data_IF_410502522396
#
_entry.id   IF_410502522396
#
_cell.length_a   1.000
_cell.length_b   1.000
_cell.length_c   1.000
_cell.angle_alpha   90.00
_cell.angle_beta   90.00
_cell.angle_gamma   90.00
#
_symmetry.space_group_name_H-M   'P 1'
#
loop_
_entity.id
_entity.type
_entity.pdbx_description
1 polymer ?
#
# COMPACT_ATOMS: atom_id res chain seq x y z
N UNK A 1 -21.26 15.32 19.39
CA UNK A 1 -20.53 16.28 17.75
C UNK A 1 -19.04 15.57 17.13
N UNK A 2 -19.38 14.55 16.57
CA UNK A 2 -18.60 14.05 15.50
C UNK A 2 -17.66 15.21 15.20
N UNK A 3 -16.18 15.40 15.46
CA UNK A 3 -14.86 16.14 15.17
C UNK A 3 -14.82 15.83 13.68
N UNK A 4 -14.95 16.31 12.34
CA UNK A 4 -15.03 15.65 10.92
C UNK A 4 -13.86 16.23 10.85
N UNK A 5 -12.41 15.62 10.23
CA UNK A 5 -11.31 16.34 10.11
C UNK A 5 -11.96 17.42 8.76
N UNK A 6 -11.04 18.22 8.41
CA UNK A 6 -11.03 18.51 7.19
C UNK A 6 -10.37 17.98 5.95
N UNK A 7 -10.64 18.41 4.66
CA UNK A 7 -9.43 17.91 3.89
C UNK A 7 -8.37 17.52 4.03
N UNK A 8 -7.60 19.23 4.38
CA UNK A 8 -5.99 18.79 4.60
C UNK A 8 -5.66 17.46 5.41
N UNK A 9 -6.63 17.69 6.65
CA UNK A 9 -5.93 16.30 7.26
C UNK A 9 -6.81 15.32 6.94
N UNK A 10 -7.75 14.97 6.44
CA UNK A 10 -8.06 13.73 6.12
C UNK A 10 -6.95 13.25 4.70
N UNK A 11 -6.31 14.09 3.98
CA UNK A 11 -5.60 13.77 2.91
C UNK A 11 -3.82 13.67 3.46
N UNK A 12 -3.69 14.47 4.55
CA UNK A 12 -2.20 14.58 5.29
C UNK A 12 -2.88 12.87 6.15
N UNK A 13 -3.42 12.48 6.75
CA UNK A 13 -3.55 11.00 7.08
C UNK A 13 -3.56 9.80 5.95
N UNK A 14 -4.31 10.00 5.35
CA UNK A 14 -4.49 8.87 3.84
C UNK A 14 -3.06 8.74 3.39
N UNK A 15 -2.19 10.17 3.07
CA UNK A 15 -1.13 9.88 1.93
C UNK A 15 0.00 9.08 3.14
N UNK A 16 -0.13 9.71 4.44
CA UNK A 16 0.40 9.37 5.18
C UNK A 16 0.17 7.19 5.53
N UNK A 17 -0.81 7.04 5.80
CA UNK A 17 -1.41 5.59 5.55
C UNK A 17 -0.57 4.73 3.80
N UNK A 18 -0.74 5.55 3.33
CA UNK A 18 -0.68 4.98 1.65
C UNK A 18 1.05 4.92 1.99
N UNK A 19 1.44 5.86 2.35
CA UNK A 19 3.22 5.91 2.55
C UNK A 19 3.30 4.57 3.16
N UNK A 20 2.80 4.16 4.67
CA UNK A 20 2.70 3.26 5.06
C UNK A 20 3.02 1.60 4.71
N UNK A 21 2.25 1.80 3.82
CA UNK A 21 1.74 0.33 3.11
C UNK A 21 2.64 0.34 2.34
N UNK A 22 2.69 1.09 1.29
CA UNK A 22 4.15 1.47 0.32
C UNK A 22 5.28 1.11 0.69
N UNK A 23 6.02 1.75 2.10
CA UNK A 23 7.00 1.25 2.47
C UNK A 23 7.41 -0.52 2.79
N UNK A 24 5.93 -1.24 3.91
CA UNK A 24 6.07 -2.29 3.68
C UNK A 24 6.49 -3.23 2.64
N UNK A 25 5.54 -2.83 1.00
CA UNK A 25 5.69 -3.65 0.16
C UNK A 25 6.91 -3.52 -0.87
N UNK A 26 7.64 -2.29 -0.38
CA UNK A 26 9.32 -2.44 -0.72
C UNK A 26 10.03 -3.16 -0.01
N UNK A 27 9.82 -3.08 1.50
CA UNK A 27 10.81 -4.01 1.99
C UNK A 27 10.94 -5.33 1.87
N UNK A 28 9.37 -6.00 1.64
CA UNK A 28 9.28 -7.21 1.43
C UNK A 28 10.35 -7.83 -0.67
N UNK A 29 9.85 -6.46 -1.34
CA UNK A 29 10.64 -6.74 -2.55
C UNK A 29 12.55 -6.82 -2.07
N UNK A 30 13.22 -6.06 -1.37
CA UNK A 30 13.95 -5.78 -1.06
C UNK A 30 14.74 -6.73 -0.28
N UNK A 31 13.94 -8.17 0.67
CA UNK A 31 14.41 -9.34 1.14
C UNK A 31 14.07 -10.20 -0.26
N UNK A 32 13.68 -10.00 -1.35
CA UNK A 32 13.62 -10.80 -2.32
C UNK A 32 15.05 -10.33 -3.03
N UNK A 33 15.57 -9.35 -3.18
CA UNK A 33 16.18 -8.98 -3.55
C UNK A 33 18.19 -9.44 -3.19
N UNK A 34 17.95 -9.00 -2.05
CA UNK A 34 18.75 -9.61 -0.95
C UNK A 34 19.41 -11.41 -0.67
N UNK A 35 17.80 -12.16 -0.87
CA UNK A 35 18.41 -13.47 -1.39
C UNK A 35 18.32 -13.42 -2.71
N UNK A 36 18.32 -13.16 -3.73
CA UNK A 36 18.90 -13.71 -5.02
C UNK A 36 20.33 -12.94 -5.02
N UNK A 37 20.86 -12.10 -4.38
CA UNK A 37 22.15 -11.80 -4.76
C UNK A 37 23.26 -12.68 -3.85
N UNK A 38 22.84 -13.42 -2.95
CA UNK A 38 23.57 -14.95 -1.90
C UNK A 38 23.99 -15.69 -2.61
N UNK A 39 22.50 -16.00 -3.60
CA UNK A 39 21.59 -17.45 -4.15
C UNK A 39 20.89 -17.86 -2.88
N UNK A 40 20.63 -17.06 -2.06
CA UNK A 40 19.26 -17.70 -1.00
C UNK A 40 20.58 -18.28 0.44
N UNK A 41 21.48 -18.16 0.56
CA UNK A 41 21.97 -18.77 1.34
C UNK A 41 21.38 -17.93 2.96
N UNK A 42 22.25 -16.74 3.21
CA UNK A 42 21.59 -16.35 4.16
C UNK A 42 20.01 -16.50 4.82
N UNK A 43 19.46 -16.16 3.73
CA UNK A 43 17.66 -16.04 3.72
C UNK A 43 17.30 -17.82 4.11
N UNK A 44 18.25 -18.50 3.54
CA UNK A 44 18.04 -20.26 3.83
C UNK A 44 18.49 -20.89 5.27
N UNK A 45 19.73 -19.98 5.84
CA UNK A 45 20.25 -20.28 6.99
C UNK A 45 19.24 -19.88 8.13
N UNK A 46 18.52 -18.38 7.42
CA UNK A 46 17.40 -18.04 8.69
C UNK A 46 16.23 -17.97 8.09
N UNK A 47 15.57 -19.15 9.34
CA UNK A 47 14.02 -19.19 9.08
C UNK A 47 13.64 -17.86 9.36
N UNK A 48 13.36 -16.97 10.14
CA UNK A 48 12.76 -15.92 10.38
C UNK A 48 12.69 -14.77 9.03
N UNK A 49 13.39 -14.80 8.34
CA UNK A 49 13.29 -14.35 6.62
C UNK A 49 12.25 -14.08 6.04
N UNK A 50 11.63 -15.50 5.33
CA UNK A 50 10.60 -16.28 4.93
C UNK A 50 9.23 -15.55 6.00
N UNK A 51 9.14 -15.45 6.99
CA UNK A 51 8.32 -14.83 7.92
C UNK A 51 8.24 -13.33 8.07
N UNK A 52 9.33 -12.69 8.14
CA UNK A 52 9.78 -11.09 8.56
C UNK A 52 9.09 -10.71 6.49
N UNK A 53 9.53 -11.11 5.33
CA UNK A 53 9.17 -10.86 4.09
C UNK A 53 7.23 -11.14 4.08
N UNK A 54 6.66 -12.03 4.03
CA UNK A 54 5.49 -12.53 4.72
C UNK A 54 4.29 -11.47 5.86
N UNK A 55 5.22 -11.02 6.77
CA UNK A 55 4.66 -10.23 7.64
C UNK A 55 4.76 -8.78 6.94
N UNK A 56 5.74 -8.41 6.14
CA UNK A 56 5.78 -7.06 5.46
C UNK A 56 4.62 -6.74 4.35
N UNK A 57 4.51 -8.16 3.77
CA UNK A 57 4.00 -8.22 2.63
C UNK A 57 2.42 -7.97 3.30
N UNK A 58 1.83 -8.96 4.27
CA UNK A 58 0.22 -8.72 4.84
C UNK A 58 0.07 -7.42 5.65
N UNK A 59 1.12 -6.88 6.49
CA UNK A 59 0.85 -5.24 6.68
C UNK A 59 0.33 -4.04 5.54
N UNK A 60 1.23 -4.53 4.51
CA UNK A 60 0.76 -3.71 3.20
C UNK A 60 -0.25 -4.17 2.74
N UNK A 61 -0.87 -5.21 2.56
CA UNK A 61 -2.41 -5.48 2.22
C UNK A 61 -3.08 -5.04 3.02
N UNK A 62 -3.21 -5.28 4.27
CA UNK A 62 -3.81 -4.53 5.27
C UNK A 62 -4.29 -3.24 5.49
N UNK A 63 -3.26 -2.66 5.09
CA UNK A 63 -3.18 -1.26 4.93
C UNK A 63 -3.71 -0.62 4.26
N UNK A 64 -3.39 -1.43 3.20
CA UNK A 64 -4.04 -0.84 1.88
C UNK A 64 -5.56 -1.21 1.56
N UNK A 65 -5.80 -2.15 2.10
CA UNK A 65 -7.54 -2.35 2.05
C UNK A 65 -8.03 -1.26 2.91
N UNK A 66 -7.50 -0.48 3.97
CA UNK A 66 -8.05 0.07 5.19
C UNK A 66 -8.62 1.47 4.09
N UNK A 67 -8.22 1.88 3.12
CA UNK A 67 -8.06 2.76 2.31
C UNK A 67 -8.96 2.67 1.80
N UNK A 68 -9.78 1.97 1.51
CA UNK A 68 -11.05 1.82 0.40
C UNK A 68 -12.40 1.23 1.45
N UNK A 69 -11.91 1.27 2.10
CA UNK A 69 -13.05 1.18 3.79
C UNK A 69 -13.69 2.06 4.16
N UNK A 70 -15.08 1.74 3.99
CA UNK A 70 -16.25 3.11 4.06
C UNK A 70 -16.09 3.81 5.38
N UNK A 71 -15.60 2.52 6.39
CA UNK A 71 -15.72 2.90 8.14
C UNK A 71 -14.60 3.68 8.67
N UNK A 72 -13.47 3.08 7.58
CA UNK A 72 -11.91 4.04 8.26
C UNK A 72 -11.89 5.80 8.00
N UNK A 73 -11.94 6.15 8.87
CA UNK A 73 -11.78 7.47 8.87
C UNK A 73 -10.80 8.20 7.67
N UNK A 74 -9.63 7.22 7.26
CA UNK A 74 -8.79 7.79 6.37
C UNK A 74 -8.93 6.83 5.42
N UNK A 75 -10.14 6.42 4.33
CA UNK A 75 -10.65 5.77 3.43
C UNK A 75 -10.57 7.03 2.49
N UNK A 76 -10.69 6.74 1.04
CA UNK A 76 -10.87 7.48 -0.13
C UNK A 76 -12.64 7.99 -0.10
N UNK A 77 -13.64 7.32 0.25
CA UNK A 77 -14.70 7.62 0.65
C UNK A 77 -15.00 9.01 1.72
N UNK A 78 -14.03 8.65 2.50
CA UNK A 78 -13.93 10.17 3.50
C UNK A 78 -13.16 11.27 2.77
N UNK A 79 -12.37 10.94 1.90
CA UNK A 79 -11.67 11.99 1.53
C UNK A 79 -12.39 12.97 0.18
N UNK A 80 -13.55 11.94 -0.32
CA UNK A 80 -14.00 12.88 -1.23
C UNK A 80 -15.07 13.10 -0.87
N UNK A 81 -16.27 12.82 0.87
CA UNK A 81 -17.19 13.38 1.57
C UNK A 81 -16.61 14.35 1.96
N UNK A 82 -15.21 15.07 2.47
CA UNK A 82 -14.71 16.23 2.65
C UNK A 82 -14.87 17.36 1.60
N UNK A 83 -14.54 17.03 0.32
CA UNK A 83 -14.87 17.91 -0.86
C UNK A 83 -15.94 17.93 -1.52
N UNK A 84 -16.84 17.16 -1.01
CA UNK A 84 -18.22 17.28 -1.51
C UNK A 84 -19.05 18.41 -1.22
N UNK A 85 -18.49 18.82 0.06
CA UNK A 85 -18.95 20.47 0.78
C UNK A 85 -18.43 21.49 -0.34
N UNK A 86 -17.72 21.60 -1.34
CA UNK A 86 -17.40 22.46 -2.39
C UNK A 86 -18.28 22.51 -3.52
N UNK A 87 -18.96 22.09 -3.67
CA UNK A 87 -19.41 22.15 -5.12
C UNK A 87 -18.36 21.20 -7.00
N UNK A 88 -17.80 21.20 -6.34
CA UNK A 88 -17.04 20.90 -6.93
C UNK A 88 -17.39 19.53 -8.07
N UNK A 89 -16.86 19.33 -9.39
CA UNK A 89 -17.12 17.48 -9.71
C UNK A 89 -15.71 16.83 -9.49
N UNK A 90 -16.06 15.69 -8.37
CA UNK A 90 -14.90 14.81 -7.85
C UNK A 90 -15.08 13.80 -8.82
N UNK A 91 -14.00 13.49 -9.66
CA UNK A 91 -13.84 12.18 -10.50
C UNK A 91 -13.95 11.11 -9.30
N UNK A 92 -14.27 9.57 -9.76
CA UNK A 92 -14.08 8.74 -9.05
C UNK A 92 -12.81 8.36 -8.82
N UNK A 93 -12.49 7.28 -8.40
CA UNK A 93 -11.08 6.30 -8.54
C UNK A 93 -11.16 5.42 -9.78
N UNK A 94 -12.49 5.11 -9.77
CA UNK A 94 -12.97 3.93 -10.67
C UNK A 94 -12.57 4.39 -12.37
N UNK A 95 -12.54 6.18 -12.18
CA UNK A 95 -12.46 6.74 -13.64
C UNK A 95 -11.12 7.31 -13.80
N UNK A 96 -10.13 7.01 -13.13
CA UNK A 96 -8.69 6.97 -13.24
C UNK A 96 -7.90 5.55 -13.35
N UNK A 97 -8.26 4.49 -13.13
CA UNK A 97 -8.13 3.36 -12.88
C UNK A 97 -9.07 2.06 -13.63
N UNK A 98 -8.88 1.70 -14.77
CA UNK A 98 -9.40 0.82 -15.45
C UNK A 98 -9.79 -0.31 -15.26
N UNK A 99 -8.76 -0.74 -14.34
CA UNK A 99 -8.08 -1.83 -14.18
C UNK A 99 -8.63 -2.18 -12.16
N UNK A 100 -8.65 -1.61 -11.73
CA UNK A 100 -9.32 -1.19 -10.15
C UNK A 100 -10.20 -2.44 -9.55
N UNK A 101 -11.04 -2.70 -10.49
CA UNK A 101 -11.99 -3.81 -9.63
C UNK A 101 -11.76 -5.30 -9.61
N UNK A 102 -10.97 -5.49 -10.95
CA UNK A 102 -10.04 -6.97 -10.94
C UNK A 102 -8.91 -6.54 -9.61
N UNK A 103 -8.08 -5.60 -9.62
CA UNK A 103 -6.72 -5.49 -8.60
C UNK A 103 -7.42 -5.08 -6.92
N UNK A 104 -8.45 -4.99 -6.76
CA UNK A 104 -9.02 -4.48 -5.64
C UNK A 104 -9.59 -5.54 -5.67
N UNK A 105 -10.09 -6.46 -6.24
CA UNK A 105 -10.66 -7.98 -5.60
C UNK A 105 -9.68 -9.06 -5.47
N UNK A 106 -8.37 -8.66 -6.50
CA UNK A 106 -7.58 -9.75 -5.83
C UNK A 106 -6.91 -9.54 -4.66
N UNK A 107 -6.71 -8.15 -4.69
CA UNK A 107 -6.28 -7.39 -2.92
C UNK A 107 -6.88 -7.78 -1.68
N UNK A 108 -7.99 -8.32 -2.24
CA UNK A 108 -8.63 -8.29 -0.85
C UNK A 108 -9.09 -9.69 -0.70
N UNK A 109 -8.71 -11.02 -1.66
CA UNK A 109 -9.06 -12.15 -1.88
C UNK A 109 -7.32 -12.30 -1.19
N UNK A 110 -6.38 -11.74 -1.38
CA UNK A 110 -4.61 -11.77 -0.48
C UNK A 110 -4.80 -11.57 0.80
N UNK A 111 -5.89 -10.51 1.43
CA UNK A 111 -6.16 -10.20 2.56
C UNK A 111 -6.63 -11.03 3.23
N UNK A 112 -7.74 -11.97 2.89
CA UNK A 112 -8.62 -13.20 3.16
C UNK A 112 -7.91 -14.27 3.65
N UNK A 113 -7.10 -14.36 2.20
CA UNK A 113 -5.78 -15.74 2.66
C UNK A 113 -5.09 -15.43 3.83
N UNK A 114 -4.29 -14.22 3.53
CA UNK A 114 -3.34 -14.38 4.87
C UNK A 114 -4.31 -14.15 6.04
N UNK A 115 -5.18 -13.58 6.48
CA UNK A 115 -5.67 -14.15 8.10
C UNK A 115 -6.11 -15.43 7.88
N UNK A 116 -6.29 -16.47 6.97
CA UNK A 116 -6.86 -17.75 7.02
C UNK A 116 -5.71 -18.58 7.34
N UNK A 117 -4.73 -17.79 6.71
CA UNK A 117 -3.57 -19.41 6.16
C UNK A 117 -2.30 -18.62 6.60
N UNK A 118 -2.39 -18.40 7.85
CA UNK A 118 -1.19 -17.80 8.17
C UNK A 118 0.33 -18.98 8.25
N UNK A 119 0.12 -20.22 8.34
CA UNK A 119 1.10 -20.96 8.05
C UNK A 119 1.57 -20.56 6.56
N UNK A 120 1.35 -20.41 5.22
CA UNK A 120 1.75 -20.24 4.34
C UNK A 120 2.65 -19.11 3.79
N UNK A 121 4.00 -19.39 3.68
CA UNK A 121 4.79 -19.01 3.66
C UNK A 121 5.24 -18.25 2.11
N UNK A 122 4.27 -18.72 1.32
CA UNK A 122 4.47 -18.65 -0.28
C UNK A 122 4.08 -17.71 -0.88
N UNK A 123 4.17 -16.51 -0.87
CA UNK A 123 3.84 -15.02 -0.95
C UNK A 123 3.16 -15.28 -2.23
N UNK A 124 4.06 -15.86 -3.47
CA UNK A 124 3.56 -15.92 -4.58
C UNK A 124 2.89 -16.75 -4.92
N UNK A 125 1.88 -17.93 -4.03
CA UNK A 125 0.83 -18.26 -4.35
C UNK A 125 -0.27 -17.27 -3.70
N UNK A 126 -0.37 -16.53 -2.88
CA UNK A 126 -1.20 -15.77 -2.75
C UNK A 126 -1.63 -14.92 -3.79
N UNK A 127 -0.99 -14.14 -4.71
CA UNK A 127 -0.93 -13.99 -6.25
C UNK A 127 -1.51 -14.40 -6.91
N UNK A 128 -1.24 -15.89 -7.32
CA UNK A 128 -1.71 -16.70 -8.35
C UNK A 128 -3.19 -17.03 -8.10
N UNK A 129 -3.42 -17.13 -6.52
CA UNK A 129 -4.80 -17.84 -5.98
C UNK A 129 -5.45 -16.18 -5.98
N UNK A 130 -5.25 -14.67 -6.26
CA UNK A 130 -5.85 -13.85 -5.85
C UNK A 130 -5.74 -13.53 -7.82
N UNK A 131 -5.14 -14.15 -8.55
CA UNK A 131 -5.35 -13.47 -10.07
C UNK A 131 -4.87 -12.24 -10.30
N UNK A 132 -3.77 -11.86 -9.35
CA UNK A 132 -3.30 -10.46 -9.48
C UNK A 132 -1.40 -11.08 -9.65
N UNK A 133 -1.18 -9.98 -10.33
CA UNK A 133 0.90 -9.60 -10.38
C UNK A 133 1.13 -9.06 -9.55
N UNK A 134 2.47 -8.56 -8.89
CA UNK A 134 3.13 -8.25 -7.89
C UNK A 134 3.03 -6.54 -8.67
N UNK A 135 3.26 -6.15 -9.95
CA UNK A 135 2.61 -5.01 -10.70
C UNK A 135 1.44 -4.57 -10.47
N UNK A 136 0.27 -5.43 -10.24
CA UNK A 136 -0.93 -4.47 -10.46
C UNK A 136 -0.91 -3.52 -9.07
N UNK A 137 -0.57 -4.32 -7.76
CA UNK A 137 -0.39 -3.66 -6.56
C UNK A 137 0.48 -2.48 -6.71
N UNK A 138 1.82 -2.82 -7.45
CA UNK A 138 2.39 -1.44 -7.50
C UNK A 138 1.70 -0.15 -8.52
N UNK A 139 1.03 -0.32 -9.47
CA UNK A 139 0.43 0.32 -10.24
C UNK A 139 -0.53 0.81 -9.35
N UNK A 140 -1.54 -0.08 -8.35
CA UNK A 140 -2.25 0.83 -7.54
C UNK A 140 -1.71 1.83 -6.81
N UNK A 141 -0.67 1.33 -5.94
CA UNK A 141 -0.25 2.01 -5.49
C UNK A 141 0.05 3.92 -6.21
N UNK A 142 0.72 3.73 -7.16
CA UNK A 142 0.72 5.16 -8.06
C UNK A 142 -0.32 5.33 -8.57
N UNK A 143 -1.41 4.84 -9.00
CA UNK A 143 -2.16 4.87 -9.41
C UNK A 143 -3.78 6.05 -7.78
N UNK A 144 -3.18 5.21 -7.01
CA UNK A 144 -3.87 6.16 -5.31
C UNK A 144 -2.78 7.45 -5.49
N UNK A 145 -1.88 7.59 -5.49
CA UNK A 145 -1.27 9.03 -5.40
C UNK A 145 -1.13 9.58 -6.47
N UNK A 146 -1.15 9.21 -7.62
CA UNK A 146 -1.55 10.13 -8.55
C UNK A 146 -3.60 11.03 -8.30
N UNK A 147 -4.48 10.11 -8.02
CA UNK A 147 -5.69 10.36 -7.59
C UNK A 147 -5.42 11.45 -6.73
N UNK A 148 -4.57 11.10 -5.39
CA UNK A 148 -4.47 12.20 -4.90
C UNK A 148 -3.86 13.83 -4.96
N UNK A 149 -3.30 13.30 -5.79
CA UNK A 149 -2.88 14.59 -6.43
C UNK A 149 -3.91 15.46 -7.28
N UNK A 150 -4.58 14.88 -8.22
CA UNK A 150 -5.79 14.97 -9.12
C UNK A 150 -6.59 16.26 -7.80
N UNK A 151 -7.12 15.63 -6.75
CA UNK A 151 -7.83 15.59 -5.57
C UNK A 151 -7.13 17.01 -5.11
N UNK A 152 -6.35 17.07 -5.05
CA UNK A 152 -5.33 18.49 -4.18
C UNK A 152 -5.67 19.34 -5.64
N UNK A 153 -5.63 19.35 -6.53
CA UNK A 153 -5.73 20.29 -7.86
C UNK A 153 -7.05 20.67 -7.87
N UNK A 154 -7.93 19.93 -7.75
CA UNK A 154 -9.18 19.91 -7.61
C UNK A 154 -9.85 20.57 -6.66
N UNK A 155 -9.03 20.60 -5.44
CA UNK A 155 -8.93 21.32 -3.94
C UNK A 155 -9.25 23.00 -3.84
N UNK A 156 -8.21 23.19 -5.32
CA UNK A 156 -7.31 24.30 -5.29
C UNK A 156 -5.97 24.54 -4.07
N UNK A 157 -5.46 23.78 -3.44
CA UNK A 157 -5.17 23.23 -2.20
C UNK A 157 -3.60 23.75 -2.13
N UNK A 158 -2.33 24.48 -1.26
CA UNK A 158 -1.11 24.44 -1.40
C UNK A 158 -0.64 23.69 0.28
N UNK A 159 -0.07 22.62 -0.55
CA UNK A 159 0.21 21.47 0.70
C UNK A 159 1.03 21.56 1.55
N UNK A 160 2.27 22.77 0.94
CA UNK A 160 3.25 23.13 1.62
C UNK A 160 4.81 22.16 1.80
N UNK A 161 3.90 20.47 0.77
CA UNK A 161 5.11 19.10 0.90
C UNK A 161 3.92 18.55 -0.62
N UNK A 162 5.82 17.98 -1.19
CA UNK A 162 5.28 17.21 -2.40
C UNK A 162 4.39 15.52 -1.92
N UNK A 163 3.31 15.38 -2.33
CA UNK A 163 2.83 14.04 -2.71
C UNK A 163 3.31 12.73 -3.54
N UNK A 164 4.30 12.36 -3.02
CA UNK A 164 5.45 11.56 -3.55
C UNK A 164 5.77 10.25 -2.76
N UNK A 165 6.04 8.97 -2.88
CA UNK A 165 6.63 7.87 -2.44
C UNK A 165 7.86 8.24 -2.06
N UNK A 166 9.00 8.46 -1.24
CA UNK A 166 10.21 8.32 -0.93
C UNK A 166 11.01 7.23 -1.13
N UNK A 167 11.63 7.04 -1.97
CA UNK A 167 12.84 6.17 -2.00
C UNK A 167 13.85 6.09 -0.68
N UNK A 168 13.71 4.82 0.05
CA UNK A 168 14.46 4.94 0.77
C UNK A 168 15.79 3.74 0.52
N UNK A 169 16.49 4.23 0.58
CA UNK A 169 18.16 3.74 0.39
C UNK A 169 18.65 2.59 0.87
N UNK A 170 18.28 2.92 2.41
CA UNK A 170 18.47 2.28 3.65
C UNK A 170 16.95 1.25 4.09
N UNK A 171 16.62 0.78 3.92
CA UNK A 171 16.00 -0.11 3.72
C UNK A 171 16.17 -1.42 4.88
N UNK A 172 15.31 -1.33 6.33
CA UNK A 172 15.71 -1.83 7.38
C UNK A 172 16.45 -3.58 7.12
N UNK A 173 15.85 -3.81 6.37
CA UNK A 173 16.39 -5.61 5.80
C UNK A 173 18.03 -5.40 5.08
N UNK A 174 18.42 -4.29 4.24
CA UNK A 174 19.31 -4.39 3.85
C UNK A 174 20.85 -4.33 4.96
N UNK A 175 20.12 -3.18 6.42
CA UNK A 175 21.34 -3.23 7.42
C UNK A 175 21.33 -4.74 8.53
N UNK A 176 20.08 -5.33 7.84
CA UNK A 176 19.89 -6.65 8.68
C UNK A 176 20.52 -7.57 7.91
N UNK A 177 20.77 -7.54 6.61
CA UNK A 177 21.24 -8.76 5.85
C UNK A 177 22.95 -8.62 5.89
N UNK A 178 23.37 -7.03 5.92
CA UNK A 178 25.01 -6.82 5.86
C UNK A 178 25.38 -7.57 7.10
N UNK A 179 24.34 -6.95 8.26
CA UNK A 179 25.47 -8.08 9.55
C UNK A 179 25.41 -9.49 9.45
N UNK A 180 24.48 -10.11 8.90
CA UNK A 180 24.60 -11.67 9.01
C UNK A 180 25.19 -12.23 8.04
N UNK A 181 25.57 -11.49 6.37
CA UNK A 181 26.80 -11.83 5.59
C UNK A 181 28.11 -11.97 5.86
#
# INVERSE_FOLDING_TARGET
MTNQLSFSECLTAFHSRLKIAYHYFQEQKEIAKQRDSDGGKIYRQYYSFPLIKKAYFEQSILTLCTLFEKASPVSLFQLRETLGERSCSIPTFDDYFDDFDRIFEGVKTIRDKSIAHLENLNIDQFYVEANITYADIDSLFLALLDYLKALVNTADIQLGYKLTFAYCPDYGIKQIYAKLA
#
